data_IF_848811299896
#
_entry.id   IF_848811299896
#
_cell.length_a   1.000
_cell.length_b   1.000
_cell.length_c   1.000
_cell.angle_alpha   90.00
_cell.angle_beta   90.00
_cell.angle_gamma   90.00
#
_symmetry.space_group_name_H-M   'P 1'
#
loop_
_entity.id
_entity.type
_entity.pdbx_description
1 polymer ?
#
# COMPACT_ATOMS: atom_id res chain seq x y z
N UNK A 1 45.13 -25.93 4.27
CA UNK A 1 44.97 -26.47 6.02
C UNK A 1 44.05 -25.28 7.06
N UNK A 2 43.66 -23.91 6.33
CA UNK A 2 43.52 -22.83 7.29
C UNK A 2 42.01 -22.82 7.27
N UNK A 3 41.75 -23.12 5.49
CA UNK A 3 39.95 -23.32 5.47
C UNK A 3 39.12 -25.15 6.23
N UNK A 4 40.23 -25.87 5.92
CA UNK A 4 39.54 -26.89 7.12
C UNK A 4 39.75 -26.44 8.61
N UNK A 5 40.52 -26.23 9.33
CA UNK A 5 40.30 -25.66 10.43
C UNK A 5 39.46 -24.26 11.25
N UNK A 6 39.47 -23.89 9.95
CA UNK A 6 38.22 -22.63 9.87
C UNK A 6 36.74 -23.02 10.08
N UNK A 7 36.64 -24.02 8.90
CA UNK A 7 35.41 -25.00 9.20
C UNK A 7 34.76 -25.75 10.44
N UNK A 8 35.99 -26.44 10.72
CA UNK A 8 35.89 -27.01 11.73
C UNK A 8 36.36 -26.50 13.13
N UNK A 9 36.34 -25.62 13.20
CA UNK A 9 36.05 -24.56 14.59
C UNK A 9 34.47 -23.79 14.26
N UNK A 10 34.10 -23.68 13.48
CA UNK A 10 33.13 -22.95 12.49
C UNK A 10 31.65 -24.53 13.47
N UNK A 11 31.91 -25.14 12.58
CA UNK A 11 31.22 -26.40 12.78
C UNK A 11 31.00 -27.03 14.91
N UNK A 12 32.25 -27.30 15.03
CA UNK A 12 32.28 -27.37 16.44
C UNK A 12 31.37 -25.95 16.78
N UNK A 13 32.01 -24.78 16.53
CA UNK A 13 30.86 -23.72 17.57
C UNK A 13 29.75 -23.51 17.48
N UNK A 14 29.43 -23.69 16.26
CA UNK A 14 27.82 -24.15 15.88
C UNK A 14 27.18 -24.94 16.97
N UNK A 15 27.96 -26.23 16.80
CA UNK A 15 27.14 -27.56 17.91
C UNK A 15 27.12 -26.80 19.26
N UNK A 16 28.16 -26.28 19.56
CA UNK A 16 28.04 -25.87 21.19
C UNK A 16 26.97 -24.63 21.72
N UNK A 17 26.87 -24.18 20.34
CA UNK A 17 25.82 -22.76 20.62
C UNK A 17 24.44 -23.32 20.67
N UNK A 18 24.32 -24.63 19.66
CA UNK A 18 22.88 -25.33 19.70
C UNK A 18 22.92 -25.70 21.12
N UNK A 19 23.62 -26.19 22.44
CA UNK A 19 23.55 -26.52 23.35
C UNK A 19 22.61 -25.85 24.39
N UNK A 20 22.81 -24.56 24.22
CA UNK A 20 22.00 -23.73 24.63
C UNK A 20 20.52 -23.40 24.68
N UNK A 21 19.69 -23.88 23.63
CA UNK A 21 18.54 -23.97 23.21
C UNK A 21 17.51 -25.00 24.05
N UNK A 22 17.86 -26.28 24.57
CA UNK A 22 17.19 -26.93 25.46
C UNK A 22 16.93 -26.10 26.62
N UNK A 23 18.07 -24.82 27.11
CA UNK A 23 17.47 -24.53 28.66
C UNK A 23 17.04 -23.05 28.00
N UNK A 24 15.47 -23.21 28.75
CA UNK A 24 14.35 -22.17 28.41
C UNK A 24 14.99 -21.01 29.64
N UNK A 25 15.34 -20.15 29.57
CA UNK A 25 15.54 -18.95 30.35
C UNK A 25 15.16 -17.75 29.70
N UNK A 26 14.57 -17.87 28.63
CA UNK A 26 13.71 -16.52 28.25
C UNK A 26 14.33 -15.34 28.04
N UNK A 27 15.58 -15.58 27.58
CA UNK A 27 16.90 -14.34 27.22
C UNK A 27 16.69 -14.19 25.69
N UNK A 28 17.04 -12.63 25.67
CA UNK A 28 16.81 -12.56 23.55
C UNK A 28 17.79 -13.00 22.65
N UNK A 29 19.28 -13.43 23.52
CA UNK A 29 20.35 -14.18 23.21
C UNK A 29 20.60 -15.49 22.54
N UNK A 30 18.98 -16.51 23.60
CA UNK A 30 18.86 -17.66 23.48
C UNK A 30 18.04 -18.23 21.93
N UNK A 31 17.60 -17.06 21.74
CA UNK A 31 16.62 -17.26 20.70
C UNK A 31 17.76 -18.41 18.99
N UNK A 32 17.01 -18.69 18.61
CA UNK A 32 17.89 -19.27 17.17
C UNK A 32 17.69 -18.33 15.86
N UNK A 33 18.67 -17.97 15.41
CA UNK A 33 19.87 -18.54 15.13
C UNK A 33 21.01 -18.36 15.83
N UNK A 34 20.99 -17.16 16.56
CA UNK A 34 21.82 -16.15 17.67
C UNK A 34 22.65 -16.77 18.47
N UNK A 35 22.59 -18.31 19.19
CA UNK A 35 23.09 -18.70 19.84
C UNK A 35 24.45 -19.79 18.94
N UNK A 36 23.83 -19.93 17.83
CA UNK A 36 24.35 -20.88 16.57
C UNK A 36 25.68 -20.22 15.57
N UNK A 37 25.32 -18.66 15.41
CA UNK A 37 25.82 -17.84 14.91
C UNK A 37 26.97 -16.91 16.22
N UNK A 38 26.66 -17.13 16.76
CA UNK A 38 27.85 -16.46 18.23
C UNK A 38 28.64 -17.52 17.94
N UNK A 39 28.05 -18.60 18.11
CA UNK A 39 28.69 -19.93 18.01
C UNK A 39 29.98 -20.08 16.78
N UNK A 40 29.40 -20.21 16.28
CA UNK A 40 30.36 -20.34 14.84
C UNK A 40 31.05 -19.65 14.66
N UNK A 41 31.15 -18.09 15.04
CA UNK A 41 31.77 -16.66 14.94
C UNK A 41 33.23 -17.03 15.93
N UNK A 42 32.89 -17.22 17.11
CA UNK A 42 33.92 -17.57 18.08
C UNK A 42 34.72 -19.14 17.62
N UNK A 43 34.03 -20.12 17.32
CA UNK A 43 34.58 -20.89 16.63
C UNK A 43 35.42 -20.89 15.70
N UNK A 44 34.88 -19.97 14.51
CA UNK A 44 36.01 -19.91 13.58
C UNK A 44 37.44 -18.65 13.88
N UNK A 45 37.20 -17.88 15.19
CA UNK A 45 38.29 -17.23 15.76
C UNK A 45 38.94 -18.15 16.47
N UNK A 46 38.64 -19.20 17.13
CA UNK A 46 39.52 -19.96 18.01
C UNK A 46 40.53 -20.35 16.87
N UNK A 47 39.53 -21.54 15.45
CA UNK A 47 40.49 -22.12 14.37
C UNK A 47 41.71 -20.88 14.12
N UNK A 48 41.21 -20.01 13.62
CA UNK A 48 42.07 -18.99 13.37
C UNK A 48 43.20 -18.84 14.38
N UNK A 49 43.26 -18.98 15.48
CA UNK A 49 44.63 -18.43 16.76
C UNK A 49 44.99 -20.25 16.51
N UNK A 50 44.50 -21.11 16.58
CA UNK A 50 45.23 -22.51 16.44
C UNK A 50 46.41 -22.80 15.18
N UNK A 51 45.72 -21.59 14.23
CA UNK A 51 46.54 -21.55 13.08
C UNK A 51 47.69 -20.74 13.11
N UNK A 52 48.21 -20.02 14.16
CA UNK A 52 48.75 -19.12 14.30
C UNK A 52 49.86 -19.16 14.67
N UNK A 53 51.03 -19.93 13.31
CA UNK A 53 52.54 -19.46 13.47
C UNK A 53 52.81 -18.60 12.54
N UNK A 54 51.54 -17.94 11.88
CA UNK A 54 51.69 -17.30 10.72
C UNK A 54 50.95 -16.03 10.74
N UNK A 55 49.79 -15.87 11.85
CA UNK A 55 48.65 -15.35 12.15
C UNK A 55 48.85 -13.63 12.08
N UNK A 56 50.14 -13.25 12.34
CA UNK A 56 50.03 -11.54 13.26
C UNK A 56 49.77 -10.64 12.12
N UNK A 57 49.56 -10.51 10.93
CA UNK A 57 49.05 -9.90 10.04
C UNK A 57 47.47 -9.34 8.86
N UNK A 58 47.07 -10.80 9.81
CA UNK A 58 45.15 -10.88 9.39
C UNK A 58 44.44 -10.20 10.43
N UNK A 59 44.75 -10.04 11.48
CA UNK A 59 43.74 -10.03 12.92
C UNK A 59 43.62 -8.11 12.44
N UNK A 60 43.97 -6.87 12.04
CA UNK A 60 43.85 -5.91 11.80
C UNK A 60 42.69 -5.61 11.08
N UNK A 61 42.52 -7.05 9.69
CA UNK A 61 42.09 -5.82 8.73
C UNK A 61 40.60 -6.89 8.94
N UNK A 62 40.35 -7.45 9.44
CA UNK A 62 39.12 -8.68 9.59
C UNK A 62 38.23 -8.22 10.40
N UNK A 63 38.87 -7.59 11.25
CA UNK A 63 37.99 -7.01 12.93
C UNK A 63 37.11 -6.04 12.51
N UNK A 64 37.70 -5.11 12.01
CA UNK A 64 37.47 -3.41 11.14
C UNK A 64 35.89 -3.92 10.40
N UNK A 65 36.21 -4.83 9.34
CA UNK A 65 34.83 -5.09 8.32
C UNK A 65 33.46 -5.67 8.86
N UNK A 66 34.12 -6.55 10.00
CA UNK A 66 32.78 -7.63 10.42
C UNK A 66 31.63 -6.49 11.42
N UNK A 67 32.71 -5.68 12.26
CA UNK A 67 32.17 -4.73 13.29
C UNK A 67 31.27 -3.37 13.01
N UNK A 68 31.91 -2.97 12.02
CA UNK A 68 30.84 -1.89 11.11
C UNK A 68 29.59 -2.44 9.95
N UNK A 69 30.19 -3.60 9.37
CA UNK A 69 29.69 -4.01 8.55
C UNK A 69 28.10 -4.62 8.88
N UNK A 70 28.15 -5.11 10.16
CA UNK A 70 26.89 -5.98 10.73
C UNK A 70 25.75 -5.32 11.33
N UNK A 71 26.32 -4.12 11.78
CA UNK A 71 25.63 -3.21 12.43
C UNK A 71 24.61 -2.89 11.38
N UNK A 72 23.78 -2.63 9.99
CA UNK A 72 23.36 -2.33 9.27
C UNK A 72 22.12 -2.98 8.88
N UNK A 73 22.37 -4.18 9.15
CA UNK A 73 21.25 -5.43 8.67
C UNK A 73 20.80 -6.21 9.51
N UNK A 74 21.05 -6.12 10.74
CA UNK A 74 20.69 -6.80 11.59
C UNK A 74 19.06 -6.49 12.20
N UNK A 75 19.29 -4.87 12.45
CA UNK A 75 17.52 -4.75 12.48
C UNK A 75 16.18 -4.62 11.75
N UNK A 76 16.76 -6.05 10.57
CA UNK A 76 15.51 -6.15 10.04
C UNK A 76 15.32 -7.62 10.04
N UNK A 77 15.39 -8.83 10.56
CA UNK A 77 15.86 -10.28 11.07
C UNK A 77 15.34 -10.34 12.38
N UNK A 78 14.31 -9.21 13.33
CA UNK A 78 14.00 -9.86 14.21
C UNK A 78 12.63 -10.22 14.75
N UNK A 79 11.75 -10.33 13.64
CA UNK A 79 10.17 -11.15 13.93
C UNK A 79 9.91 -12.49 12.20
N UNK A 80 10.15 -13.25 12.90
CA UNK A 80 9.68 -14.28 12.24
C UNK A 80 9.97 -15.79 12.80
N UNK A 81 9.76 -16.76 13.74
CA UNK A 81 9.40 -17.81 13.88
C UNK A 81 10.24 -18.85 13.10
N UNK A 82 10.98 -19.42 13.96
CA UNK A 82 11.30 -20.87 13.08
C UNK A 82 11.69 -21.62 13.82
N UNK A 83 10.60 -22.97 13.81
CA UNK A 83 10.18 -24.12 13.81
C UNK A 83 9.33 -25.15 12.65
N UNK A 84 10.01 -26.25 12.21
CA UNK A 84 8.97 -26.75 10.95
C UNK A 84 9.84 -26.69 10.01
N UNK A 85 10.51 -26.75 9.35
CA UNK A 85 11.47 -27.15 8.22
C UNK A 85 10.63 -28.73 7.50
N UNK A 86 9.60 -28.51 6.48
CA UNK A 86 10.70 -29.68 5.08
C UNK A 86 9.50 -28.68 4.20
N UNK A 87 8.82 -27.74 3.71
CA UNK A 87 7.88 -27.37 2.68
C UNK A 87 8.02 -25.83 2.77
N UNK A 88 8.85 -25.24 3.35
CA UNK A 88 8.99 -23.33 3.68
C UNK A 88 9.95 -22.97 2.48
N UNK A 89 10.97 -24.11 2.16
CA UNK A 89 12.02 -23.17 0.97
C UNK A 89 11.36 -22.54 -0.40
N UNK A 90 10.66 -23.66 -1.22
CA UNK A 90 9.97 -22.75 -2.29
C UNK A 90 8.89 -21.91 -1.88
N UNK A 91 7.67 -21.88 -0.95
CA UNK A 91 6.63 -20.89 -0.50
C UNK A 91 7.54 -19.66 0.03
N UNK A 92 8.58 -19.52 0.17
CA UNK A 92 8.82 -18.51 0.99
C UNK A 92 9.52 -17.11 -0.42
N UNK A 93 10.00 -18.15 -1.08
CA UNK A 93 10.52 -17.14 -2.34
C UNK A 93 9.19 -16.78 -3.47
N UNK A 94 8.65 -17.99 -3.53
CA UNK A 94 7.03 -17.43 -4.61
C UNK A 94 6.19 -16.30 -3.67
N UNK A 95 6.04 -16.70 -2.74
CA UNK A 95 4.87 -16.37 -1.84
C UNK A 95 5.20 -14.85 -1.32
N UNK A 96 6.33 -14.86 -1.10
CA UNK A 96 6.86 -13.44 -0.46
C UNK A 96 6.85 -12.52 -1.45
N UNK A 97 6.99 -13.16 -2.50
CA UNK A 97 6.87 -11.76 -3.62
C UNK A 97 5.39 -11.24 -4.08
N UNK A 98 4.65 -12.27 -3.79
CA UNK A 98 3.26 -12.44 -4.49
C UNK A 98 2.11 -11.64 -3.64
N UNK A 99 2.53 -11.58 -2.40
CA UNK A 99 1.34 -11.25 -0.89
C UNK A 99 2.02 -9.67 -0.74
N UNK A 100 3.50 -9.70 -0.32
CA UNK A 100 3.96 -8.18 -0.62
C UNK A 100 3.45 -7.32 -2.06
N UNK A 101 3.37 -7.77 -2.91
CA UNK A 101 2.89 -7.36 -4.30
C UNK A 101 1.57 -7.00 -4.27
N UNK A 102 0.52 -7.88 -4.03
CA UNK A 102 -0.72 -6.95 -4.28
C UNK A 102 -1.02 -5.62 -3.77
N UNK A 103 -0.89 -4.82 -2.75
CA UNK A 103 -0.94 -3.75 -2.00
C UNK A 103 0.24 -2.81 -2.67
N UNK A 104 1.55 -3.11 -2.15
CA UNK A 104 2.58 -2.54 -2.97
C UNK A 104 2.90 -2.28 -4.44
N UNK A 105 2.82 -3.33 -5.07
CA UNK A 105 2.07 -3.41 -6.37
C UNK A 105 1.50 -2.53 -7.13
N UNK A 106 0.39 -2.33 -6.28
CA UNK A 106 -0.38 -1.05 -6.82
C UNK A 106 -0.35 0.26 -6.86
N UNK A 107 1.39 0.38 -6.04
CA UNK A 107 2.21 1.32 -6.09
C UNK A 107 2.96 1.50 -6.81
N UNK A 108 3.54 0.52 -7.58
CA UNK A 108 4.81 0.32 -8.43
C UNK A 108 4.38 0.63 -9.77
N UNK A 109 3.17 -0.03 -10.29
CA UNK A 109 3.09 0.18 -11.57
C UNK A 109 2.79 1.62 -11.91
N UNK A 110 2.82 2.70 -11.65
CA UNK A 110 2.72 3.96 -11.96
C UNK A 110 2.88 4.18 -13.50
N UNK A 111 1.64 4.41 -14.30
CA UNK A 111 1.58 4.22 -15.35
C UNK A 111 2.67 5.38 -16.25
N UNK A 112 3.46 5.34 -17.10
CA UNK A 112 4.15 6.46 -17.89
C UNK A 112 3.57 6.85 -18.61
N UNK A 113 3.96 8.60 -18.78
CA UNK A 113 3.44 9.34 -19.54
C UNK A 113 4.41 8.88 -20.98
N UNK A 114 3.01 9.04 -21.93
CA UNK A 114 3.54 8.55 -23.37
C UNK A 114 3.97 9.84 -24.40
N UNK A 115 3.40 10.78 -24.24
CA UNK A 115 3.71 12.20 -24.89
C UNK A 115 2.34 13.20 -24.34
N UNK A 116 3.36 14.77 -24.33
CA UNK A 116 2.66 15.89 -23.80
C UNK A 116 2.68 16.58 -25.33
N UNK A 117 0.89 16.67 -25.79
CA UNK A 117 0.79 17.89 -26.70
C UNK A 117 0.18 18.87 -26.56
N UNK A 118 0.39 20.10 -26.81
CA UNK A 118 0.50 21.56 -26.96
C UNK A 118 -0.22 21.42 -28.52
N UNK A 119 -1.46 21.90 -28.20
CA UNK A 119 -2.55 22.82 -29.33
C UNK A 119 -3.40 23.72 -28.89
N UNK A 120 -3.39 24.71 -29.86
CA UNK A 120 -3.46 26.33 -30.03
C UNK A 120 -4.12 26.74 -31.61
N UNK A 121 -5.55 27.65 -31.47
CA UNK A 121 -6.20 27.63 -31.75
C UNK A 121 -5.75 28.90 -33.17
N UNK A 122 -5.43 28.52 -34.15
CA UNK A 122 -4.58 29.35 -35.23
C UNK A 122 -5.62 29.82 -35.75
N UNK A 123 -5.93 31.22 -36.36
CA UNK A 123 -6.83 32.26 -36.51
C UNK A 123 -7.21 31.81 -38.15
N UNK A 124 -6.02 31.21 -38.81
CA UNK A 124 -6.13 31.01 -40.41
C UNK A 124 -6.87 29.34 -40.57
N UNK A 125 -5.88 28.63 -39.60
CA UNK A 125 -6.49 26.89 -39.88
C UNK A 125 -6.99 26.48 -38.91
N UNK A 126 -7.68 26.97 -37.77
CA UNK A 126 -8.38 26.47 -36.85
C UNK A 126 -7.60 25.69 -35.54
N UNK A 127 -8.21 24.76 -35.23
CA UNK A 127 -7.47 24.00 -34.38
C UNK A 127 -6.11 23.07 -34.99
N UNK A 128 -4.95 23.85 -34.51
CA UNK A 128 -3.94 23.07 -35.34
C UNK A 128 -3.02 22.26 -33.52
N UNK A 129 -2.14 21.33 -33.62
CA UNK A 129 -1.20 20.77 -32.72
C UNK A 129 0.03 21.40 -33.19
N UNK A 130 0.76 22.07 -32.52
CA UNK A 130 1.55 23.31 -32.50
C UNK A 130 3.32 21.92 -32.37
N UNK A 131 3.08 21.21 -31.03
CA UNK A 131 3.98 20.92 -30.22
C UNK A 131 3.76 19.47 -29.97
N UNK A 132 4.20 18.29 -30.25
CA UNK A 132 4.30 17.18 -29.18
C UNK A 132 5.35 16.68 -29.30
N UNK A 133 5.75 16.05 -28.06
CA UNK A 133 6.82 15.62 -26.79
C UNK A 133 6.94 13.75 -26.79
N UNK A 134 7.62 12.82 -26.48
CA UNK A 134 9.06 13.21 -27.40
C UNK A 134 8.81 12.82 -28.97
N UNK A 135 7.76 11.88 -29.36
CA UNK A 135 7.55 11.22 -30.46
C UNK A 135 6.41 12.03 -31.33
N UNK A 136 6.38 12.22 -32.52
CA UNK A 136 5.00 12.34 -33.22
C UNK A 136 4.02 11.33 -33.48
N UNK A 137 3.33 11.16 -32.17
CA UNK A 137 2.16 9.98 -31.94
C UNK A 137 0.99 10.35 -32.62
N UNK A 138 1.16 11.15 -33.21
CA UNK A 138 -0.78 11.69 -34.20
C UNK A 138 -0.26 12.34 -35.55
N UNK A 139 -0.68 11.54 -36.70
CA UNK A 139 -0.94 12.80 -37.95
C UNK A 139 -1.69 13.31 -37.89
N UNK A 140 -1.65 14.27 -38.77
CA UNK A 140 -3.17 15.85 -38.90
C UNK A 140 -4.41 14.95 -39.15
N UNK A 141 -4.48 14.15 -39.75
CA UNK A 141 -5.53 13.49 -40.42
C UNK A 141 -6.39 13.14 -39.29
N UNK A 142 -5.58 12.36 -38.49
CA UNK A 142 -6.12 11.76 -36.82
C UNK A 142 -6.52 12.63 -36.35
N UNK A 143 -5.75 13.99 -36.27
CA UNK A 143 -6.22 14.86 -35.10
C UNK A 143 -7.10 15.49 -35.33
N UNK A 144 -7.79 15.61 -36.17
CA UNK A 144 -8.49 16.22 -37.10
C UNK A 144 -9.82 15.32 -36.46
N UNK A 145 -10.10 13.60 -35.98
CA UNK A 145 -10.90 13.05 -35.74
C UNK A 145 -11.18 13.45 -34.31
N UNK A 146 -10.64 14.36 -33.43
CA UNK A 146 -10.86 14.64 -32.02
C UNK A 146 -10.27 16.21 -31.88
N UNK A 147 -9.79 17.03 -32.65
CA UNK A 147 -9.85 18.40 -32.26
C UNK A 147 -10.99 18.91 -31.82
N UNK A 148 -11.79 18.46 -31.88
CA UNK A 148 -12.90 18.89 -31.64
C UNK A 148 -13.27 18.80 -30.21
N UNK A 149 -12.46 18.12 -29.37
CA UNK A 149 -12.63 17.62 -28.27
C UNK A 149 -11.29 18.27 -27.54
N UNK A 150 -9.93 18.21 -27.85
CA UNK A 150 -9.11 18.85 -27.53
C UNK A 150 -9.48 20.68 -27.20
N UNK A 151 -10.32 21.37 -28.03
CA UNK A 151 -10.16 22.81 -28.36
C UNK A 151 -11.95 22.61 -28.45
N UNK A 152 -12.29 22.57 -27.56
CA UNK A 152 -13.68 22.60 -27.16
C UNK A 152 -14.54 23.88 -27.76
N UNK A 153 -15.66 24.29 -27.78
CA UNK A 153 -16.66 25.72 -27.57
C UNK A 153 -16.49 26.28 -26.24
N UNK A 154 -16.30 27.63 -26.24
CA UNK A 154 -15.98 28.30 -24.86
C UNK A 154 -16.94 27.90 -23.50
N UNK A 155 -17.76 27.17 -23.85
CA UNK A 155 -18.92 26.37 -22.77
C UNK A 155 -18.09 25.49 -21.94
N UNK A 156 -16.54 24.61 -22.21
CA UNK A 156 -16.42 23.97 -22.06
C UNK A 156 -14.25 24.42 -21.45
N UNK A 157 -14.55 25.51 -21.65
CA UNK A 157 -13.49 26.17 -20.91
C UNK A 157 -12.99 26.01 -19.51
N UNK A 158 -11.83 26.12 -19.18
CA UNK A 158 -11.78 25.56 -17.65
C UNK A 158 -12.01 24.47 -16.86
N UNK A 159 -12.40 23.62 -17.62
CA UNK A 159 -13.14 22.31 -16.89
C UNK A 159 -11.95 21.30 -18.04
N UNK A 160 -11.53 19.98 -17.38
CA UNK A 160 -10.82 18.79 -17.38
C UNK A 160 -11.67 17.97 -18.25
N UNK A 161 -10.99 17.71 -19.68
CA UNK A 161 -11.49 17.19 -20.76
C UNK A 161 -10.69 15.49 -20.41
N UNK A 162 -11.20 14.41 -21.08
CA UNK A 162 -10.98 13.06 -20.89
C UNK A 162 -11.48 12.69 -22.24
N UNK A 163 -10.03 11.81 -23.23
CA UNK A 163 -10.72 11.07 -24.48
C UNK A 163 -10.20 10.10 -24.29
N UNK A 164 -10.78 9.03 -23.85
CA UNK A 164 -10.20 7.81 -23.70
C UNK A 164 -10.17 6.96 -24.50
N UNK A 165 -10.25 7.12 -26.28
CA UNK A 165 -10.22 5.98 -27.35
C UNK A 165 -9.97 7.08 -28.80
N UNK A 166 -8.39 6.97 -28.47
CA UNK A 166 -7.75 7.80 -29.72
C UNK A 166 -6.90 6.85 -30.10
N UNK A 167 -6.63 6.05 -31.37
CA UNK A 167 -6.05 5.42 -32.04
C UNK A 167 -4.93 5.88 -32.66
N UNK A 168 -3.68 5.11 -32.53
CA UNK A 168 -2.54 5.90 -33.32
C UNK A 168 -2.06 4.49 -34.80
N UNK A 169 -1.45 5.05 -35.25
CA UNK A 169 -0.76 4.10 -36.83
C UNK A 169 -0.67 2.55 -36.31
N UNK A 170 -0.35 2.86 -34.90
CA UNK A 170 0.46 1.30 -34.40
C UNK A 170 -0.83 0.77 -34.20
N UNK A 171 -2.33 0.91 -34.17
CA UNK A 171 -3.23 0.17 -33.32
C UNK A 171 -3.28 0.61 -31.81
N UNK A 172 -2.37 1.26 -30.90
CA UNK A 172 -2.20 1.47 -29.95
C UNK A 172 -3.60 2.56 -29.74
N UNK A 173 -4.29 2.18 -28.48
CA UNK A 173 -5.40 2.93 -27.95
C UNK A 173 -4.82 3.88 -26.71
N UNK A 174 -4.51 5.23 -27.11
CA UNK A 174 -4.30 5.85 -25.74
C UNK A 174 -5.98 7.00 -25.22
N UNK A 175 -5.11 7.21 -24.00
CA UNK A 175 -5.76 8.18 -23.47
C UNK A 175 -5.74 9.70 -23.37
N UNK A 176 -6.25 10.92 -23.80
CA UNK A 176 -5.88 12.11 -23.69
C UNK A 176 -6.42 12.99 -22.79
N UNK A 177 -5.98 13.40 -21.92
CA UNK A 177 -6.42 14.31 -21.09
C UNK A 177 -5.69 15.66 -21.19
N UNK A 178 -6.95 16.47 -21.29
CA UNK A 178 -6.72 18.16 -21.59
C UNK A 178 -7.44 18.69 -20.41
N UNK A 179 -6.54 20.21 -20.63
CA UNK A 179 -7.36 21.00 -20.07
C UNK A 179 -7.49 21.97 -20.53
N UNK A 180 -8.37 22.51 -21.36
CA UNK A 180 -8.67 24.03 -22.44
C UNK A 180 -8.61 25.05 -21.82
N UNK A 181 -7.92 26.28 -22.10
CA UNK A 181 -7.64 27.62 -21.76
C UNK A 181 -8.46 28.75 -22.71
N UNK A 182 -9.19 29.94 -22.56
CA UNK A 182 -9.42 30.65 -23.13
C UNK A 182 -8.98 32.30 -22.63
N UNK A 183 -7.78 32.98 -23.26
CA UNK A 183 -7.46 33.94 -22.34
C UNK A 183 -8.52 35.08 -23.34
N UNK A 184 -9.17 35.96 -22.65
CA UNK A 184 -9.66 37.04 -23.55
C UNK A 184 -8.68 38.50 -23.43
N UNK A 185 -8.33 38.70 -24.15
CA UNK A 185 -7.64 40.06 -24.43
C UNK A 185 -7.68 40.74 -25.92
N UNK A 186 -7.40 41.99 -26.34
CA UNK A 186 -7.91 43.22 -27.52
C UNK A 186 -6.02 42.76 -28.02
N UNK A 187 -5.53 42.43 -27.45
CA UNK A 187 -4.08 41.79 -28.21
C UNK A 187 -3.91 40.69 -28.95
N UNK A 188 -4.90 40.01 -29.14
CA UNK A 188 -5.16 39.04 -29.87
C UNK A 188 -5.90 38.85 -30.93
N UNK A 189 -5.43 38.16 -32.08
CA UNK A 189 -6.14 38.26 -33.76
C UNK A 189 -7.69 38.07 -33.55
N UNK A 190 -8.10 37.66 -32.54
CA UNK A 190 -9.38 37.57 -32.80
C UNK A 190 -10.09 37.63 -31.33
N UNK A 191 -9.51 38.56 -30.23
CA UNK A 191 -10.14 38.97 -29.15
C UNK A 191 -9.59 37.76 -28.04
N UNK A 192 -8.99 36.81 -28.42
CA UNK A 192 -9.08 35.79 -27.39
C UNK A 192 -7.83 34.66 -27.88
N UNK A 193 -6.79 34.49 -27.00
CA UNK A 193 -5.86 33.28 -27.58
C UNK A 193 -6.58 31.79 -26.56
N UNK A 194 -6.61 30.66 -27.46
CA UNK A 194 -7.38 29.79 -26.69
C UNK A 194 -6.00 28.74 -27.04
N UNK A 195 -5.59 27.76 -26.33
CA UNK A 195 -4.88 26.68 -25.71
C UNK A 195 -5.39 26.11 -25.17
N UNK A 196 -4.32 24.31 -25.42
CA UNK A 196 -4.88 23.66 -24.71
C UNK A 196 -3.44 22.75 -24.56
N UNK A 197 -3.44 22.26 -23.22
CA UNK A 197 -1.84 21.17 -22.57
C UNK A 197 -2.68 19.82 -22.27
N UNK A 198 -2.43 18.44 -23.50
CA UNK A 198 -2.83 17.55 -22.94
C UNK A 198 -1.71 16.89 -22.89
N UNK A 199 -2.22 15.52 -21.61
CA UNK A 199 -1.08 14.70 -21.25
C UNK A 199 -1.78 13.59 -21.91
N UNK A 200 -1.02 12.53 -22.86
CA UNK A 200 -1.25 11.19 -23.06
C UNK A 200 -1.10 9.81 -22.77
N UNK A 201 -1.33 9.14 -22.13
CA UNK A 201 -1.36 8.02 -21.74
C UNK A 201 -2.22 6.93 -21.87
N UNK A 202 -1.32 5.54 -21.74
CA UNK A 202 -1.67 4.40 -22.45
C UNK A 202 -3.48 4.09 -21.88
N UNK A 203 -3.94 3.27 -22.80
CA UNK A 203 -5.69 2.94 -22.08
C UNK A 203 -5.37 1.86 -21.25
N UNK A 204 -4.44 0.65 -20.96
CA UNK A 204 -4.63 -0.14 -20.19
C UNK A 204 -4.16 0.16 -18.70
N UNK A 205 -4.05 1.13 -18.66
CA UNK A 205 -3.47 2.41 -17.34
C UNK A 205 -4.99 2.18 -16.50
N UNK A 206 -5.31 1.85 -15.31
CA UNK A 206 -5.95 2.45 -14.61
C UNK A 206 -6.03 3.47 -13.82
N UNK A 207 -5.22 3.61 -13.50
CA UNK A 207 -4.74 5.26 -12.19
C UNK A 207 -4.14 6.40 -13.18
N UNK A 208 -4.96 6.86 -14.21
CA UNK A 208 -4.94 7.82 -14.91
C UNK A 208 -4.93 8.67 -14.58
N UNK A 209 -6.06 9.48 -13.06
CA UNK A 209 -6.11 9.87 -12.52
C UNK A 209 -5.37 10.60 -11.94
N UNK A 210 -4.09 10.09 -11.75
CA UNK A 210 -2.93 10.81 -11.17
C UNK A 210 -2.44 12.08 -11.85
N UNK A 211 -2.47 11.99 -13.03
CA UNK A 211 -2.70 13.18 -14.51
C UNK A 211 -3.29 14.33 -14.29
N UNK A 212 -4.94 14.09 -13.78
CA UNK A 212 -5.87 14.73 -14.05
C UNK A 212 -5.26 16.55 -13.13
N UNK A 213 -5.06 16.41 -11.60
CA UNK A 213 -4.08 17.38 -11.13
C UNK A 213 -3.61 18.54 -12.06
N UNK A 214 -2.06 17.30 -12.26
CA UNK A 214 -1.33 17.90 -12.91
C UNK A 214 -1.07 18.71 -14.52
N UNK A 215 -2.15 18.31 -14.96
CA UNK A 215 -3.09 19.23 -16.49
C UNK A 215 -3.49 20.23 -16.01
N UNK A 216 -3.85 20.42 -15.34
CA UNK A 216 -5.00 21.45 -14.36
C UNK A 216 -3.96 22.68 -13.88
N UNK A 217 -3.09 21.90 -13.26
CA UNK A 217 -1.67 22.89 -12.70
C UNK A 217 -0.54 23.48 -13.78
N UNK A 218 -0.23 21.97 -14.61
CA UNK A 218 0.16 22.85 -15.77
C UNK A 218 -0.35 24.05 -16.59
N UNK A 219 -1.62 23.87 -16.67
CA UNK A 219 -2.41 25.04 -17.92
C UNK A 219 -2.57 26.30 -16.99
N UNK A 220 -2.45 26.11 -15.54
CA UNK A 220 -2.87 27.08 -14.69
C UNK A 220 -1.89 28.42 -14.82
N UNK A 221 -0.50 26.98 -14.74
CA UNK A 221 0.89 28.21 -14.69
C UNK A 221 1.23 28.86 -16.55
N UNK A 222 0.52 28.00 -17.36
CA UNK A 222 0.73 28.41 -18.67
C UNK A 222 0.10 29.69 -18.66
N UNK A 223 -1.50 29.94 -18.21
CA UNK A 223 -2.16 30.77 -18.30
C UNK A 223 -1.62 31.90 -17.56
N UNK A 224 -1.03 31.87 -16.43
CA UNK A 224 -0.03 32.91 -15.37
C UNK A 224 0.47 33.87 -16.96
N UNK A 225 2.09 32.66 -16.64
CA UNK A 225 2.99 33.02 -17.95
C UNK A 225 2.66 34.09 -18.99
N UNK A 226 1.55 33.35 -19.81
CA UNK A 226 0.85 34.74 -21.12
C UNK A 226 0.34 35.77 -20.28
N UNK A 227 -0.60 35.65 -19.51
CA UNK A 227 -0.85 36.92 -18.52
C UNK A 227 0.08 38.16 -17.68
N UNK A 228 1.57 37.30 -17.51
CA UNK A 228 2.59 38.31 -17.33
C UNK A 228 3.21 38.27 -18.19
N UNK A 229 3.87 37.28 -19.03
CA UNK A 229 4.82 38.27 -20.03
C UNK A 229 4.83 37.52 -21.31
N UNK A 230 3.43 37.59 -21.56
CA UNK A 230 3.15 36.58 -23.58
C UNK A 230 3.89 35.82 -23.52
N UNK A 231 4.07 35.00 -22.78
CA UNK A 231 5.07 34.06 -22.95
C UNK A 231 4.68 32.48 -24.00
N UNK A 232 3.29 32.57 -24.45
CA UNK A 232 3.03 31.59 -25.56
C UNK A 232 2.93 32.50 -27.29
N UNK A 233 2.53 34.07 -26.82
CA UNK A 233 2.35 34.99 -27.81
C UNK A 233 3.29 35.07 -28.55
N UNK A 234 4.67 35.40 -27.75
CA UNK A 234 5.95 36.05 -28.36
C UNK A 234 7.28 35.27 -28.15
N UNK A 235 7.29 34.54 -27.28
CA UNK A 235 8.37 33.01 -27.03
C UNK A 235 8.08 31.72 -27.02
N UNK A 236 7.39 31.37 -28.73
CA UNK A 236 7.42 30.10 -28.33
C UNK A 236 8.45 28.93 -28.81
N UNK A 237 9.68 29.88 -28.93
CA UNK A 237 10.89 28.87 -29.03
C UNK A 237 11.18 27.89 -27.77
N UNK A 238 10.98 28.41 -26.51
CA UNK A 238 11.01 27.69 -25.35
C UNK A 238 10.28 27.09 -25.06
N UNK A 239 9.36 26.83 -25.41
CA UNK A 239 8.12 26.10 -24.93
C UNK A 239 8.30 24.43 -25.08
N UNK A 240 8.69 24.06 -26.73
CA UNK A 240 9.23 22.58 -26.45
C UNK A 240 10.44 21.87 -25.70
N UNK A 241 11.38 22.94 -25.30
CA UNK A 241 12.36 22.62 -24.23
C UNK A 241 11.57 22.43 -22.55
N UNK A 242 10.79 23.37 -22.46
CA UNK A 242 9.95 23.09 -21.06
C UNK A 242 9.29 22.18 -21.43
N UNK A 243 8.41 21.40 -22.19
CA UNK A 243 7.45 20.45 -21.98
C UNK A 243 8.51 19.29 -22.20
N UNK A 244 9.45 19.35 -22.62
CA UNK A 244 10.47 18.11 -23.11
C UNK A 244 11.13 17.70 -21.39
N UNK A 245 11.01 18.95 -20.79
CA UNK A 245 11.78 18.59 -19.40
C UNK A 245 10.63 18.26 -18.42
N UNK A 246 9.50 18.77 -18.16
CA UNK A 246 8.06 18.34 -18.17
C UNK A 246 7.64 16.73 -18.04
N UNK A 247 8.26 16.23 -19.55
CA UNK A 247 8.33 15.20 -19.98
C UNK A 247 8.92 14.28 -18.77
N UNK A 248 10.50 14.18 -19.25
CA UNK A 248 11.74 13.52 -18.51
C UNK A 248 10.66 14.04 -17.22
N UNK A 249 11.02 14.59 -16.56
CA UNK A 249 10.76 14.92 -14.68
C UNK A 249 9.89 13.91 -14.07
N UNK A 250 9.27 13.83 -14.94
CA UNK A 250 7.45 13.23 -14.09
C UNK A 250 7.96 12.08 -14.26
N UNK A 251 8.34 11.60 -15.88
CA UNK A 251 8.81 10.10 -15.96
C UNK A 251 9.66 8.91 -15.12
N UNK A 252 10.68 10.20 -14.91
CA UNK A 252 11.69 9.64 -13.94
C UNK A 252 12.25 10.13 -12.44
N UNK A 253 11.91 11.12 -12.23
CA UNK A 253 11.89 11.67 -10.98
C UNK A 253 10.24 11.35 -10.40
N UNK A 254 9.03 11.38 -10.67
CA UNK A 254 8.02 12.06 -10.55
C UNK A 254 7.89 13.02 -10.00
N UNK A 255 8.55 13.75 -9.70
CA UNK A 255 8.20 15.31 -10.11
C UNK A 255 9.16 16.34 -10.57
N UNK A 256 8.87 17.63 -11.32
CA UNK A 256 9.47 18.55 -11.25
C UNK A 256 9.69 19.74 -11.05
N UNK A 257 10.22 20.13 -10.75
CA UNK A 257 11.06 21.84 -10.35
C UNK A 257 11.66 22.58 -11.73
N UNK A 258 10.81 23.42 -12.27
CA UNK A 258 11.64 24.20 -13.81
C UNK A 258 11.40 25.49 -13.16
N UNK A 259 12.31 26.43 -12.92
CA UNK A 259 12.56 27.71 -12.97
C UNK A 259 12.41 28.43 -15.03
N UNK A 260 11.15 28.72 -14.86
CA UNK A 260 10.64 29.44 -16.38
C UNK A 260 11.42 30.56 -16.73
N UNK A 261 11.07 31.36 -15.57
CA UNK A 261 11.11 32.88 -15.70
C UNK A 261 11.41 33.43 -14.07
N UNK A 262 12.39 34.47 -14.15
CA UNK A 262 12.56 34.73 -12.74
C UNK A 262 11.49 34.96 -11.70
N UNK A 263 9.94 35.40 -12.20
CA UNK A 263 9.41 35.14 -11.06
C UNK A 263 7.86 34.00 -11.15
N UNK A 264 8.12 32.54 -12.08
CA UNK A 264 7.49 32.00 -12.36
C UNK A 264 8.45 30.87 -12.36
N UNK A 265 8.45 29.86 -11.45
CA UNK A 265 8.97 28.21 -11.06
C UNK A 265 7.93 27.46 -11.01
N UNK A 266 7.89 26.26 -12.07
CA UNK A 266 6.67 25.67 -12.80
C UNK A 266 6.97 23.90 -11.12
N UNK A 267 6.19 23.91 -10.58
CA UNK A 267 6.62 22.62 -9.70
C UNK A 267 5.29 21.75 -9.85
N UNK A 268 5.35 20.48 -9.84
CA UNK A 268 5.03 19.47 -10.22
C UNK A 268 5.00 18.29 -9.44
N UNK A 269 4.31 17.36 -9.04
CA UNK A 269 4.85 16.36 -8.25
C UNK A 269 3.60 15.16 -8.35
N UNK A 270 4.08 14.32 -9.06
CA UNK A 270 2.74 12.66 -9.09
C UNK A 270 2.77 12.34 -7.28
N UNK A 271 1.22 12.19 -7.73
CA UNK A 271 0.65 11.84 -6.28
C UNK A 271 0.10 10.54 -6.52
N UNK A 272 0.72 9.45 -6.08
CA UNK A 272 0.58 8.15 -6.63
C UNK A 272 -0.64 7.96 -5.54
N UNK A 273 -0.96 8.06 -4.51
CA UNK A 273 -2.29 8.26 -3.70
C UNK A 273 -3.42 8.38 -4.32
N UNK A 274 -3.27 9.21 -5.34
CA UNK A 274 -4.45 10.04 -5.65
C UNK A 274 -5.10 8.67 -7.04
N UNK A 275 -6.19 7.88 -6.52
CA UNK A 275 -6.36 6.74 -8.00
C UNK A 275 -8.07 6.95 -7.56
N UNK A 276 -8.86 8.14 -7.00
CA UNK A 276 -9.77 8.35 -7.40
C UNK A 276 -10.95 7.50 -6.37
N UNK A 277 -10.78 6.62 -5.71
CA UNK A 277 -11.26 5.31 -5.05
C UNK A 277 -11.85 6.09 -3.84
N UNK A 278 -12.96 6.39 -3.11
CA UNK A 278 -13.51 6.40 -1.43
C UNK A 278 -12.35 5.37 -0.83
N UNK A 279 -12.06 5.92 0.33
CA UNK A 279 -11.38 5.13 1.32
C UNK A 279 -12.33 4.27 1.82
N UNK A 280 -12.09 2.89 2.04
CA UNK A 280 -13.07 2.21 2.54
C UNK A 280 -13.84 2.29 3.69
N UNK A 281 -14.91 2.01 4.17
CA UNK A 281 -15.66 2.31 5.31
C UNK A 281 -15.04 1.20 6.62
N UNK A 282 -14.43 1.83 7.96
CA UNK A 282 -14.26 1.56 8.76
C UNK A 282 -15.44 1.18 9.80
N UNK A 283 -15.16 0.33 10.21
CA UNK A 283 -16.55 -0.53 11.41
C UNK A 283 -15.38 0.12 12.75
N UNK A 284 -15.79 0.19 13.96
CA UNK A 284 -15.41 0.54 15.27
C UNK A 284 -14.77 -1.20 16.53
N UNK A 285 -15.41 -2.16 15.61
CA UNK A 285 -15.35 -3.55 16.08
C UNK A 285 -13.92 -4.17 15.06
N UNK A 286 -13.25 -3.37 14.20
CA UNK A 286 -12.10 -3.54 13.46
C UNK A 286 -10.88 -3.53 13.95
N UNK A 287 -9.95 -4.37 13.88
CA UNK A 287 -8.54 -4.70 14.37
C UNK A 287 -7.64 -3.94 13.43
N UNK A 288 -6.84 -2.54 13.52
CA UNK A 288 -5.97 -1.96 12.95
C UNK A 288 -4.55 -2.99 13.03
N UNK A 289 -4.07 -3.02 12.05
CA UNK A 289 -2.27 -3.78 12.32
C UNK A 289 -1.39 -2.86 11.18
N UNK A 290 0.03 -2.78 10.87
CA UNK A 290 1.11 -2.49 10.60
C UNK A 290 1.06 -3.57 9.63
N UNK A 291 1.15 -2.83 8.66
CA UNK A 291 1.26 -4.45 7.41
C UNK A 291 3.02 -3.43 6.91
N UNK A 292 3.57 -1.71 7.23
CA UNK A 292 4.62 -1.69 6.97
C UNK A 292 5.83 -2.28 7.67
N UNK A 293 6.81 -2.67 7.26
CA UNK A 293 7.99 -3.25 8.53
C UNK A 293 9.16 -2.30 8.07
N UNK A 294 10.07 -1.40 8.94
CA UNK A 294 9.31 -1.17 10.41
C UNK A 294 8.35 -0.69 10.43
N UNK A 295 7.08 -0.47 11.55
CA UNK A 295 5.95 -0.06 11.59
C UNK A 295 6.63 1.55 12.00
N UNK A 296 5.73 2.43 11.96
CA UNK A 296 5.80 3.90 11.79
C UNK A 296 5.69 4.92 13.53
N UNK A 297 6.21 3.74 13.84
CA UNK A 297 6.43 4.08 15.92
C UNK A 297 8.48 4.23 16.06
N UNK A 298 9.07 4.75 15.15
CA UNK A 298 10.43 4.77 14.80
C UNK A 298 10.15 6.75 15.56
N UNK A 299 10.93 6.85 16.58
CA UNK A 299 10.67 8.37 17.21
C UNK A 299 11.31 9.23 15.97
N UNK A 300 11.81 9.16 15.34
CA UNK A 300 12.10 9.95 14.06
C UNK A 300 10.93 10.38 13.04
N UNK A 301 10.35 9.47 13.39
CA UNK A 301 8.81 9.52 12.35
C UNK A 301 7.34 10.36 12.85
N UNK A 302 7.66 9.82 14.10
CA UNK A 302 6.06 10.40 14.87
C UNK A 302 6.11 11.78 14.79
N UNK A 303 7.24 12.33 14.99
CA UNK A 303 6.88 14.10 14.94
C UNK A 303 6.62 14.56 13.89
N UNK A 304 7.00 14.02 12.57
CA UNK A 304 6.26 14.56 11.10
C UNK A 304 4.51 14.19 10.84
N UNK A 305 4.06 13.18 11.90
CA UNK A 305 2.56 12.71 11.67
C UNK A 305 1.59 13.71 12.36
N UNK A 306 0.54 13.38 12.22
CA UNK A 306 -0.61 14.59 13.23
C UNK A 306 -0.47 14.04 13.94
N UNK A 307 -1.38 14.93 15.29
CA UNK A 307 -1.07 14.49 16.98
C UNK A 307 -2.19 13.78 17.11
N UNK A 308 -3.12 12.80 16.18
CA UNK A 308 -4.00 11.82 16.48
C UNK A 308 -3.47 11.22 16.15
N UNK A 309 -2.51 10.67 15.11
CA UNK A 309 -1.82 9.46 14.48
C UNK A 309 -0.52 9.04 15.43
N UNK A 310 0.10 10.14 16.03
CA UNK A 310 1.08 10.21 17.18
C UNK A 310 0.66 9.42 18.28
N UNK A 311 -0.56 9.66 18.86
CA UNK A 311 -1.26 9.27 19.63
C UNK A 311 -1.82 7.86 19.93
N UNK A 312 -2.14 7.32 18.37
CA UNK A 312 -2.50 6.13 17.62
C UNK A 312 -1.61 4.98 18.09
N UNK A 313 -0.82 5.96 16.89
CA UNK A 313 0.19 4.68 16.23
C UNK A 313 1.41 3.87 17.44
N UNK A 314 1.18 4.01 18.24
CA UNK A 314 2.06 3.22 19.56
C UNK A 314 0.65 2.51 20.33
N UNK A 315 -0.31 2.42 19.99
CA UNK A 315 -1.50 2.00 20.85
C UNK A 315 -2.32 0.86 19.89
N UNK A 316 -1.41 1.10 18.70
CA UNK A 316 -1.85 -0.38 17.40
C UNK A 316 -1.08 -1.36 17.71
N UNK A 317 -1.57 -2.38 18.50
CA UNK A 317 -0.71 -3.51 19.11
C UNK A 317 -1.24 -4.86 17.98
N UNK A 318 -2.51 -4.46 16.85
CA UNK A 318 -3.00 -5.92 16.10
C UNK A 318 -3.95 -6.71 16.96
N UNK A 319 -4.20 -5.93 18.10
CA UNK A 319 -5.27 -6.86 19.38
C UNK A 319 -6.09 -6.20 19.50
N UNK A 320 -5.79 -4.67 20.24
CA UNK A 320 -7.06 -3.88 19.97
C UNK A 320 -8.44 -3.71 19.50
N UNK A 321 -9.64 -3.47 18.88
CA UNK A 321 -10.27 -2.74 18.69
C UNK A 321 -10.54 -1.42 18.40
N UNK A 322 -10.79 -0.62 17.18
CA UNK A 322 -10.56 1.05 17.57
C UNK A 322 -11.40 1.85 18.46
N UNK A 323 -12.68 1.04 18.79
CA UNK A 323 -13.50 1.07 20.30
C UNK A 323 -12.63 1.17 21.41
N UNK A 324 -11.86 -0.11 21.52
CA UNK A 324 -10.77 -0.09 22.69
C UNK A 324 -9.85 0.79 22.87
N UNK A 325 -9.41 1.36 21.38
CA UNK A 325 -8.23 2.13 20.86
C UNK A 325 -8.54 3.39 21.32
N UNK A 326 -10.13 3.85 21.06
CA UNK A 326 -10.50 5.33 21.67
C UNK A 326 -10.64 5.12 22.76
N UNK A 327 -10.75 4.12 23.75
CA UNK A 327 -11.14 3.84 25.26
C UNK A 327 -9.87 4.53 25.93
N UNK A 328 -8.94 3.96 25.47
CA UNK A 328 -7.38 4.29 26.02
C UNK A 328 -6.73 5.42 25.77
N UNK A 329 -6.72 6.63 24.64
CA UNK A 329 -6.50 7.62 24.46
C UNK A 329 -7.27 8.56 24.80
N UNK A 330 -8.44 8.29 24.99
CA UNK A 330 -9.28 9.25 25.92
C UNK A 330 -9.95 9.86 24.36
N UNK A 331 -10.49 9.74 23.14
CA UNK A 331 -10.33 10.43 21.80
C UNK A 331 -11.58 9.94 21.30
N UNK A 332 -12.96 10.41 21.07
CA UNK A 332 -14.11 10.31 20.30
C UNK A 332 -13.86 9.06 19.39
N UNK A 333 -14.61 7.88 19.22
CA UNK A 333 -14.43 6.93 18.01
C UNK A 333 -14.10 7.23 16.82
N UNK A 334 -15.33 8.39 16.29
CA UNK A 334 -15.64 8.76 15.01
C UNK A 334 -14.10 9.25 15.16
N UNK A 335 -13.03 9.97 15.63
CA UNK A 335 -12.11 10.73 15.35
C UNK A 335 -10.81 10.11 15.23
N UNK A 336 -11.00 8.60 15.62
CA UNK A 336 -10.58 7.61 15.56
C UNK A 336 -10.62 6.63 14.03
N UNK A 337 -12.02 6.64 14.17
CA UNK A 337 -12.22 5.63 12.97
C UNK A 337 -11.88 6.44 11.52
N UNK A 338 -11.42 8.30 10.93
CA UNK A 338 -11.21 9.07 10.16
C UNK A 338 -9.57 8.82 10.23
N UNK A 339 -9.78 8.78 11.61
CA UNK A 339 -7.64 8.42 11.44
C UNK A 339 -6.97 7.34 11.07
N UNK A 340 -7.90 6.15 11.42
CA UNK A 340 -7.53 4.91 10.77
C UNK A 340 -7.66 4.37 9.76
N UNK A 341 -9.14 5.17 9.00
CA UNK A 341 -9.43 4.99 7.63
C UNK A 341 -8.31 6.05 6.71
N UNK A 342 -7.96 6.95 7.21
CA UNK A 342 -6.93 7.83 6.56
C UNK A 342 -5.55 6.65 6.18
N UNK A 343 -4.99 6.26 7.72
CA UNK A 343 -4.24 5.46 7.61
C UNK A 343 -3.99 4.25 6.27
N UNK A 344 -4.97 3.55 6.80
CA UNK A 344 -5.69 2.57 6.20
C UNK A 344 -5.64 2.91 4.35
N UNK A 345 -5.91 3.99 4.09
CA UNK A 345 -5.98 4.52 2.72
C UNK A 345 -4.20 4.79 2.18
N UNK A 346 -3.60 5.29 2.90
CA UNK A 346 -2.06 5.14 2.61
C UNK A 346 -1.73 4.06 2.37
N UNK A 347 -2.01 2.77 3.04
CA UNK A 347 -1.35 1.58 2.85
C UNK A 347 -1.02 1.38 4.11
N UNK A 348 -0.59 2.17 5.19
CA UNK A 348 0.54 1.82 6.75
C UNK A 348 -0.51 0.63 7.41
N UNK A 349 -1.93 0.80 7.40
CA UNK A 349 -2.45 -0.01 8.26
C UNK A 349 -3.35 -0.89 7.37
N UNK A 350 -3.47 -2.48 8.11
CA UNK A 350 -4.32 -3.00 7.76
C UNK A 350 -5.81 -3.42 8.56
N UNK A 351 -6.83 -3.78 8.21
CA UNK A 351 -8.04 -3.96 8.93
C UNK A 351 -8.59 -5.51 9.06
N UNK A 352 -8.59 -5.93 10.12
CA UNK A 352 -8.71 -6.88 10.46
C UNK A 352 -10.20 -7.46 11.00
N UNK A 353 -11.02 -7.84 11.26
CA UNK A 353 -12.05 -8.22 12.09
C UNK A 353 -11.63 -9.06 13.53
N UNK A 354 -12.04 -8.36 14.32
CA UNK A 354 -11.58 -8.67 15.48
C UNK A 354 -11.76 -10.49 16.17
N UNK A 355 -11.00 -10.74 16.53
CA UNK A 355 -10.41 -12.23 16.96
C UNK A 355 -11.22 -13.00 17.83
N UNK A 356 -11.74 -13.77 18.09
CA UNK A 356 -12.46 -14.72 18.96
C UNK A 356 -12.86 -16.18 18.56
N UNK A 357 -12.32 -16.67 19.67
CA UNK A 357 -12.84 -18.46 19.91
C UNK A 357 -13.80 -18.75 19.44
N UNK A 358 -14.96 -18.17 19.37
CA UNK A 358 -16.59 -18.68 19.00
C UNK A 358 -16.75 -17.95 17.39
N UNK A 359 -15.83 -17.11 16.82
CA UNK A 359 -15.92 -17.14 15.51
C UNK A 359 -15.72 -18.42 14.58
N UNK A 360 -16.35 -18.16 13.39
CA UNK A 360 -15.74 -19.73 12.72
C UNK A 360 -15.34 -18.83 11.30
N UNK A 361 -13.96 -19.79 10.88
CA UNK A 361 -13.09 -19.43 10.07
C UNK A 361 -13.21 -20.84 8.81
N UNK A 362 -13.13 -19.72 8.08
CA UNK A 362 -12.73 -20.52 6.57
C UNK A 362 -11.90 -20.70 5.63
N UNK A 363 -11.69 -21.93 5.20
CA UNK A 363 -9.88 -21.27 4.27
C UNK A 363 -10.33 -21.43 3.22
N UNK A 364 -10.45 -19.77 2.27
CA UNK A 364 -10.20 -19.69 0.99
C UNK A 364 -9.15 -20.40 -0.26
N UNK A 365 -10.53 -20.73 -1.84
CA UNK A 365 -10.12 -21.54 -2.74
C UNK A 365 -8.54 -21.43 -2.89
N UNK A 366 -7.64 -20.60 -2.29
CA UNK A 366 -6.08 -20.74 -2.70
C UNK A 366 -5.72 -21.45 -2.10
N UNK A 367 -5.75 -21.92 -0.58
CA UNK A 367 -5.45 -22.23 -0.14
C UNK A 367 -5.58 -24.10 -0.23
N UNK A 368 -7.04 -24.33 -0.53
CA UNK A 368 -7.15 -25.76 -1.41
C UNK A 368 -6.16 -26.34 -2.55
N UNK A 369 -5.69 -25.37 -3.52
CA UNK A 369 -4.97 -26.02 -4.20
C UNK A 369 -3.56 -26.25 -3.55
N UNK A 370 -3.11 -25.68 -2.36
CA UNK A 370 -1.89 -25.74 -2.12
C UNK A 370 -1.60 -26.84 -1.04
N UNK A 371 -2.54 -27.31 0.02
CA UNK A 371 -2.57 -27.99 1.06
C UNK A 371 -3.82 -29.31 0.49
N UNK A 372 -3.51 -30.21 -0.67
CA UNK A 372 -4.07 -32.00 -1.21
C UNK A 372 -4.82 -32.31 0.45
N UNK A 373 -4.39 -32.04 1.84
CA UNK A 373 -4.94 -32.70 2.79
C UNK A 373 -6.54 -31.62 2.98
N UNK A 374 -7.41 -31.92 2.85
CA UNK A 374 -8.51 -31.18 3.28
C UNK A 374 -9.27 -31.86 4.70
N UNK A 375 -8.80 -31.68 5.27
CA UNK A 375 -8.82 -32.02 6.86
C UNK A 375 -8.41 -30.65 7.07
N UNK A 376 -7.55 -29.83 7.22
CA UNK A 376 -7.07 -28.94 8.06
C UNK A 376 -8.20 -27.53 8.58
N UNK A 377 -9.56 -27.39 7.60
CA UNK A 377 -10.59 -26.45 8.25
C UNK A 377 -11.31 -27.15 7.63
N UNK A 378 -12.60 -27.83 7.97
CA UNK A 378 -13.60 -28.56 7.59
C UNK A 378 -14.85 -27.30 7.30
N UNK A 379 -15.39 -26.94 6.29
CA UNK A 379 -16.41 -25.98 6.35
C UNK A 379 -17.02 -26.17 6.88
N UNK A 380 -16.87 -24.91 8.42
CA UNK A 380 -18.05 -24.46 9.46
C UNK A 380 -17.14 -24.67 10.94
N UNK A 381 -15.93 -25.66 10.99
CA UNK A 381 -15.15 -25.89 12.17
C UNK A 381 -14.96 -24.24 13.12
N UNK A 382 -15.44 -24.29 14.32
CA UNK A 382 -15.46 -23.20 15.31
C UNK A 382 -14.09 -23.18 15.15
N UNK A 383 -13.13 -21.58 16.21
CA UNK A 383 -11.93 -21.81 16.02
C UNK A 383 -11.82 -22.82 17.75
N UNK A 384 -12.73 -23.07 18.32
CA UNK A 384 -12.33 -23.63 19.19
C UNK A 384 -12.70 -24.94 19.26
N UNK A 385 -13.20 -25.61 18.22
CA UNK A 385 -13.14 -26.97 17.85
C UNK A 385 -11.59 -27.01 16.97
N UNK A 386 -11.21 -25.82 16.40
CA UNK A 386 -10.02 -26.24 15.49
C UNK A 386 -8.94 -26.38 16.59
N UNK A 387 -8.73 -25.52 17.70
CA UNK A 387 -7.74 -25.55 18.68
C UNK A 387 -7.91 -26.56 19.12
N UNK A 388 -8.91 -27.59 19.63
CA UNK A 388 -9.11 -28.89 19.89
C UNK A 388 -8.87 -30.06 19.22
N UNK A 389 -8.87 -29.67 17.95
CA UNK A 389 -8.22 -31.06 17.18
C UNK A 389 -6.75 -30.81 16.99
N UNK A 390 -6.48 -29.35 16.33
CA UNK A 390 -5.15 -29.41 15.88
C UNK A 390 -4.09 -28.85 17.14
N UNK A 391 -4.20 -28.76 17.72
CA UNK A 391 -3.57 -28.22 19.35
C UNK A 391 -2.25 -27.33 18.90
N UNK A 392 -2.34 -26.01 18.36
CA UNK A 392 -1.71 -25.36 17.90
C UNK A 392 -0.31 -24.77 18.72
N UNK A 393 -0.78 -25.20 19.67
CA UNK A 393 0.46 -24.79 21.31
C UNK A 393 1.30 -25.62 21.43
N UNK A 394 1.03 -26.57 20.93
CA UNK A 394 2.09 -27.68 20.80
C UNK A 394 3.15 -27.39 19.37
N UNK A 395 3.01 -26.55 18.61
CA UNK A 395 3.68 -26.08 17.27
C UNK A 395 4.21 -25.09 17.84
N UNK A 396 4.56 -24.71 19.03
CA UNK A 396 4.85 -22.89 19.31
C UNK A 396 4.03 -21.72 18.16
N UNK A 397 2.31 -22.68 17.84
CA UNK A 397 2.19 -21.42 16.94
C UNK A 397 0.84 -20.44 17.73
N UNK A 398 1.07 -19.36 18.01
CA UNK A 398 -0.01 -18.37 18.16
C UNK A 398 -0.86 -18.40 17.06
N UNK A 399 -2.14 -19.66 17.79
CA UNK A 399 -4.03 -19.40 17.40
C UNK A 399 -4.05 -18.06 16.44
N UNK A 400 -3.85 -16.94 17.49
CA UNK A 400 -4.31 -15.61 16.92
C UNK A 400 -3.30 -14.92 15.51
N UNK A 401 -1.96 -15.06 15.70
CA UNK A 401 -1.21 -14.88 14.64
C UNK A 401 -1.20 -15.49 13.72
N UNK A 402 -1.06 -16.36 13.85
CA UNK A 402 -1.84 -17.62 12.42
C UNK A 402 -3.21 -17.28 11.56
N UNK A 403 -4.24 -16.99 12.56
CA UNK A 403 -5.35 -16.33 11.94
C UNK A 403 -5.25 -14.69 11.16
N UNK A 404 -4.48 -13.98 12.16
CA UNK A 404 -4.56 -12.82 11.38
C UNK A 404 -3.57 -12.84 9.96
N UNK A 405 -2.47 -13.58 10.10
CA UNK A 405 -1.66 -13.48 9.24
C UNK A 405 -2.47 -14.61 8.25
N UNK A 406 -3.46 -15.40 8.40
CA UNK A 406 -4.16 -15.79 7.12
C UNK A 406 -4.95 -15.22 6.31
N UNK A 407 -5.68 -14.95 7.22
CA UNK A 407 -7.16 -13.44 6.76
C UNK A 407 -6.28 -11.68 6.10
N UNK A 408 -5.03 -11.63 6.17
CA UNK A 408 -4.12 -10.40 6.22
C UNK A 408 -3.78 -11.22 4.26
N UNK A 409 -3.66 -12.49 4.23
CA UNK A 409 -3.30 -12.89 3.11
C UNK A 409 -4.33 -13.30 2.33
N UNK A 410 -5.37 -13.56 2.89
CA UNK A 410 -6.90 -14.19 2.16
C UNK A 410 -6.71 -15.52 1.93
N UNK A 411 -6.03 -16.31 3.02
CA UNK A 411 -5.89 -17.17 3.11
C UNK A 411 -7.08 -18.09 3.71
N UNK A 412 -7.92 -17.56 4.27
CA UNK A 412 -8.72 -17.43 5.80
C UNK A 412 -9.66 -16.47 5.77
N UNK A 413 -11.05 -16.56 5.31
CA UNK A 413 -11.79 -15.81 5.68
C UNK A 413 -12.42 -16.00 6.43
N UNK A 414 -12.99 -14.88 7.41
CA UNK A 414 -14.32 -14.61 9.38
C UNK A 414 -14.96 -15.43 8.09
N UNK A 415 -16.42 -15.58 8.89
CA UNK A 415 -18.01 -15.89 9.05
C UNK A 415 -18.57 -14.87 9.75
N UNK A 416 -19.34 -13.69 9.20
CA UNK A 416 -19.85 -13.30 10.01
C UNK A 416 -20.85 -13.63 10.15
N UNK A 417 -21.92 -13.49 10.96
CA UNK A 417 -23.30 -13.96 11.75
C UNK A 417 -24.08 -12.50 11.90
N UNK A 418 -25.30 -12.39 10.69
CA UNK A 418 -26.22 -11.55 10.49
C UNK A 418 -27.37 -11.62 11.02
N UNK A 419 -27.65 -11.15 12.12
CA UNK A 419 -29.38 -11.38 12.81
C UNK A 419 -30.66 -10.62 12.21
N UNK A 420 -31.56 -11.57 11.36
CA UNK A 420 -32.51 -10.70 10.80
C UNK A 420 -33.60 -11.48 11.98
N UNK A 421 -34.69 -10.12 12.22
CA UNK A 421 -35.90 -10.37 12.86
C UNK A 421 -37.11 -10.85 11.57
N UNK A 422 -37.22 -11.76 12.48
CA UNK A 422 -39.02 -12.35 11.63
C UNK A 422 -40.43 -11.51 11.86
N UNK A 423 -40.42 -10.56 13.03
CA UNK A 423 -41.30 -10.13 13.39
C UNK A 423 -41.13 -8.41 12.97
N UNK A 424 -41.79 -8.35 12.41
CA UNK A 424 -41.44 -6.76 11.28
C UNK A 424 -42.08 -5.61 12.20
N UNK A 425 -42.83 -5.78 13.12
CA UNK A 425 -43.51 -4.74 14.32
C UNK A 425 -42.78 -5.21 15.78
N UNK A 426 -41.63 -5.66 16.07
CA UNK A 426 -41.24 -5.33 16.92
C UNK A 426 -40.55 -4.10 17.37
N UNK A 427 -41.08 -3.60 18.81
CA UNK A 427 -40.74 -1.96 18.72
C UNK A 427 -38.99 -2.10 19.77
N UNK A 428 -38.76 -3.35 19.99
CA UNK A 428 -37.02 -3.82 20.24
C UNK A 428 -35.93 -2.88 19.66
N UNK A 429 -35.48 -1.99 20.46
CA UNK A 429 -34.27 -1.46 19.93
C UNK A 429 -33.02 -2.17 19.24
N UNK A 430 -33.41 -3.77 19.81
CA UNK A 430 -32.21 -4.54 18.72
C UNK A 430 -32.49 -4.85 18.05
N UNK A 431 -34.23 -5.32 17.58
CA UNK A 431 -34.78 -5.75 16.53
C UNK A 431 -35.36 -4.70 15.45
N UNK A 432 -35.31 -3.71 15.20
CA UNK A 432 -35.11 -2.47 14.90
C UNK A 432 -33.70 -2.07 13.37
N UNK A 433 -32.47 -2.96 14.66
CA UNK A 433 -30.69 -2.58 14.36
C UNK A 433 -31.17 -3.96 13.52
N UNK A 434 -31.39 -5.22 13.80
CA UNK A 434 -31.49 -6.45 13.28
C UNK A 434 -32.17 -6.94 11.53
N UNK A 435 -31.65 -5.90 10.59
CA UNK A 435 -32.33 -6.01 9.35
C UNK A 435 -31.48 -7.00 8.48
N UNK A 436 -30.70 -7.79 9.19
CA UNK A 436 -29.32 -8.48 8.76
C UNK A 436 -28.22 -7.48 7.50
N UNK A 437 -28.22 -6.52 7.88
CA UNK A 437 -27.26 -5.52 7.46
C UNK A 437 -25.97 -5.45 8.35
N UNK A 438 -26.30 -5.18 9.76
CA UNK A 438 -25.07 -5.48 10.28
C UNK A 438 -24.86 -6.68 11.08
N UNK A 439 -23.57 -6.76 11.50
CA UNK A 439 -22.81 -8.08 11.69
C UNK A 439 -23.32 -7.85 13.50
N UNK A 440 -23.25 -9.36 13.42
CA UNK A 440 -23.38 -9.76 15.08
C UNK A 440 -22.52 -8.83 16.26
N UNK A 441 -21.23 -8.51 15.22
CA UNK A 441 -20.03 -7.73 16.01
C UNK A 441 -20.48 -6.36 16.15
N UNK A 442 -20.85 -5.61 15.26
CA UNK A 442 -21.54 -4.65 14.75
C UNK A 442 -22.77 -4.43 16.21
N UNK A 443 -23.24 -4.95 16.20
CA UNK A 443 -24.29 -4.96 17.14
C UNK A 443 -23.84 -4.83 18.59
N UNK A 444 -22.77 -6.10 19.37
CA UNK A 444 -22.39 -6.25 20.06
C UNK A 444 -21.48 -5.09 20.94
N UNK A 445 -20.77 -4.23 19.74
CA UNK A 445 -20.06 -2.79 20.31
C UNK A 445 -21.67 -1.29 19.80
N UNK A 446 -22.23 -1.90 19.34
CA UNK A 446 -23.29 -0.69 19.94
C UNK A 446 -24.08 -1.37 21.07
N UNK A 447 -24.06 -2.55 21.72
CA UNK A 447 -24.90 -2.52 22.83
C UNK A 447 -24.13 -2.46 24.23
N UNK A 448 -22.35 -2.59 23.65
CA UNK A 448 -21.99 -2.61 24.68
C UNK A 448 -21.71 -4.07 25.57
N UNK A 449 -21.97 -5.33 24.75
CA UNK A 449 -22.33 -6.62 25.22
C UNK A 449 -21.13 -7.21 24.19
N UNK A 450 -21.01 -8.49 25.18
CA UNK A 450 -19.93 -8.83 24.63
C UNK A 450 -20.69 -9.87 23.27
N UNK A 451 -20.38 -10.31 21.81
CA UNK A 451 -21.33 -10.72 21.22
C UNK A 451 -21.51 -12.37 21.62
N UNK A 452 -20.75 -13.36 22.36
CA UNK A 452 -21.44 -14.42 22.61
C UNK A 452 -22.76 -14.39 23.50
N UNK A 453 -22.68 -13.19 24.40
CA UNK A 453 -23.92 -13.21 25.11
C UNK A 453 -24.84 -12.58 24.52
N UNK A 454 -24.61 -11.70 23.39
CA UNK A 454 -25.65 -11.52 22.44
C UNK A 454 -26.38 -12.16 21.63
N UNK A 455 -25.18 -13.24 20.97
CA UNK A 455 -25.66 -14.52 20.68
C UNK A 455 -26.66 -15.11 21.16
N UNK A 456 -25.81 -15.66 22.52
CA UNK A 456 -27.17 -16.90 23.47
C UNK A 456 -28.21 -15.42 23.50
N UNK A 457 -28.56 -14.75 24.30
CA UNK A 457 -29.66 -13.88 23.94
C UNK A 457 -30.71 -13.67 22.90
N UNK A 458 -29.99 -13.48 21.78
CA UNK A 458 -30.89 -13.47 20.44
C UNK A 458 -31.42 -14.54 20.37
N UNK A 459 -30.87 -15.58 20.23
CA UNK A 459 -30.88 -17.54 20.16
C UNK A 459 -32.01 -17.57 21.36
N UNK A 460 -32.13 -17.53 22.27
CA UNK A 460 -33.13 -17.56 23.55
C UNK A 460 -34.80 -17.03 23.05
N UNK A 461 -34.30 -15.67 22.11
CA UNK A 461 -35.82 -15.17 22.12
C UNK A 461 -36.70 -16.02 20.85
N UNK A 462 -35.78 -17.00 20.36
CA UNK A 462 -36.44 -17.48 19.25
C UNK A 462 -36.99 -16.58 17.75
N UNK A 463 -36.66 -15.48 18.31
CA UNK A 463 -37.89 -14.17 16.74
C UNK A 463 -36.88 -14.34 15.47
N UNK A 464 -35.75 -14.58 16.01
CA UNK A 464 -34.53 -14.14 15.06
C UNK A 464 -34.05 -15.44 13.99
N UNK A 465 -33.82 -14.91 13.05
CA UNK A 465 -32.76 -15.86 11.65
C UNK A 465 -31.63 -15.22 11.58
N UNK A 466 -30.59 -16.21 11.78
CA UNK A 466 -29.43 -16.40 11.58
C UNK A 466 -28.82 -16.09 9.91
N UNK A 467 -28.15 -15.42 9.52
CA UNK A 467 -27.51 -15.86 8.15
C UNK A 467 -26.19 -15.84 8.18
N UNK A 468 -25.31 -16.54 8.01
CA UNK A 468 -23.69 -16.20 8.06
C UNK A 468 -23.22 -15.93 6.39
N UNK A 469 -22.29 -14.72 6.44
CA UNK A 469 -21.53 -14.38 5.46
C UNK A 469 -20.03 -14.22 5.51
#
# INVERSE_FOLDING_TARGET
MLARQLSLGGLFGAWFGAFVIPFDWDRWWQRWPIPCVLGAVVGGILGCLTTTKIGKICMTSWFVLIVFGAQASIYKIVWRFDNYLILKHHMKIVIMYAATSTYLSQLINVPKLKAIIFAEFDANKGPVIRIQMPDFLFDAKRFDTFSNAVIPKPELFHRLIKVNHVENSDGKVYKVIGHPVGIESDSYARGRYIFNVCFVVDKNSQIDCMYEPMVQKCAAYLTQMEKDTRFLSQSQNKLPDLLLEIFKGLNEHGECKIPVTDQTTIYLKLCPSFHGIEPPKVEPYMVPMFTQIPPPNTPNHIPKMDVLSQKICPKVDGVCCIKEIAMLVQIDTDLVMRCVRNLHFYGCLTLIPLFMYANTYVATEQLHDLYMNADLIETGMTMKDWCERMSPRQYNVDERRAIQFGICHGFVRKLCIYPVSLKKCDMRRIAKLCDGTRSLEDLAVIFAISPVKLLEGVRDDGNFVFISK
#
